data_IF_029050003308
#
_entry.id   IF_029050003308
#
_cell.length_a   1.000
_cell.length_b   1.000
_cell.length_c   1.000
_cell.angle_alpha   90.00
_cell.angle_beta   90.00
_cell.angle_gamma   90.00
#
_symmetry.space_group_name_H-M   'P 1'
#
loop_
_entity.id
_entity.type
_entity.pdbx_description
1 polymer ?
#
# COMPACT_ATOMS: atom_id res chain seq x y z
N UNK A 1 11.38 -7.07 2.78
CA UNK A 1 10.82 -6.20 3.61
C UNK A 1 10.95 -4.83 3.08
N UNK A 2 12.13 -4.19 2.88
CA UNK A 2 12.47 -3.02 2.08
C UNK A 2 11.27 -2.93 0.73
N UNK A 3 11.13 -3.36 -0.16
CA UNK A 3 9.88 -3.21 -1.21
C UNK A 3 8.79 -2.82 -0.32
N UNK A 4 8.41 -3.92 0.54
CA UNK A 4 6.86 -3.00 1.50
C UNK A 4 7.07 -1.60 2.04
N UNK A 5 7.99 -1.58 2.73
CA UNK A 5 8.50 -0.10 3.18
C UNK A 5 8.76 1.14 2.33
N UNK A 6 9.01 0.79 1.00
CA UNK A 6 9.15 1.98 0.22
C UNK A 6 7.84 1.90 -0.48
N UNK A 7 6.73 0.51 -1.00
CA UNK A 7 5.28 1.19 -1.30
C UNK A 7 4.72 1.90 -0.08
N UNK A 8 4.79 1.71 1.38
CA UNK A 8 4.20 1.99 2.39
C UNK A 8 4.38 3.02 2.29
N UNK A 9 5.38 4.19 2.08
CA UNK A 9 6.18 5.13 2.12
C UNK A 9 5.18 6.38 0.70
N UNK A 10 5.43 5.69 -0.66
CA UNK A 10 4.57 6.13 -1.54
C UNK A 10 3.35 6.32 -0.95
N UNK A 11 1.90 5.20 -0.59
CA UNK A 11 1.05 4.97 -0.14
C UNK A 11 0.92 6.87 0.62
N UNK A 12 1.42 6.48 1.60
CA UNK A 12 1.89 7.74 2.68
C UNK A 12 1.70 9.22 1.92
N UNK A 13 2.54 9.22 1.09
CA UNK A 13 2.37 10.32 0.33
C UNK A 13 1.35 10.84 -0.38
N UNK A 14 0.76 9.69 -0.87
CA UNK A 14 -0.35 9.75 -1.82
C UNK A 14 -1.59 10.24 -0.18
N UNK A 15 -1.83 9.47 0.38
CA UNK A 15 -2.97 9.74 1.53
C UNK A 15 -2.76 11.71 1.57
N UNK A 16 -1.22 11.62 2.30
CA UNK A 16 -0.88 13.12 2.61
C UNK A 16 -1.39 14.55 1.33
N UNK A 17 -1.00 13.84 0.27
CA UNK A 17 -1.93 15.01 -1.10
C UNK A 17 -3.29 15.06 -0.99
N UNK A 18 -3.81 13.53 -0.81
CA UNK A 18 -5.33 13.91 -0.69
C UNK A 18 -5.52 15.10 0.61
N UNK A 19 -5.56 14.88 1.50
CA UNK A 19 -5.54 15.22 3.27
C UNK A 19 -5.25 16.31 2.82
N UNK A 20 -4.57 17.62 2.32
CA UNK A 20 -3.85 18.73 1.37
C UNK A 20 -4.99 19.00 0.90
N UNK A 21 -5.38 18.18 0.05
CA UNK A 21 -6.60 18.78 -1.10
C UNK A 21 -7.88 18.91 -0.40
N UNK A 22 -8.39 18.21 0.52
CA UNK A 22 -9.52 17.55 1.14
C UNK A 22 -9.14 19.51 2.62
N UNK A 23 -8.18 19.55 2.93
CA UNK A 23 -8.01 21.09 3.50
C UNK A 23 -8.18 22.19 2.85
N UNK A 24 -8.20 22.07 1.40
CA UNK A 24 -8.05 23.29 1.25
C UNK A 24 -9.74 23.25 0.43
N UNK A 25 -11.12 22.60 1.12
CA UNK A 25 -11.68 22.87 0.64
C UNK A 25 -12.79 22.14 -0.13
N UNK A 26 -12.21 20.88 -0.85
CA UNK A 26 -12.74 19.67 -1.33
C UNK A 26 -13.12 18.82 -0.42
N UNK A 27 -14.56 18.45 -0.91
CA UNK A 27 -15.12 17.39 -0.26
C UNK A 27 -14.81 16.12 -0.19
N UNK A 28 -14.09 15.48 -1.70
CA UNK A 28 -13.49 14.78 -1.43
C UNK A 28 -12.59 14.40 -2.71
N UNK A 29 -11.73 13.40 -2.96
CA UNK A 29 -10.45 13.22 -3.61
C UNK A 29 -11.21 12.90 -5.23
N UNK A 30 -10.55 13.18 -6.12
CA UNK A 30 -10.93 12.92 -7.23
C UNK A 30 -11.23 10.74 -7.40
N UNK A 31 -11.64 10.83 -8.89
CA UNK A 31 -11.66 9.27 -8.81
C UNK A 31 -10.45 8.82 -9.07
N UNK A 32 -9.10 9.51 -9.78
CA UNK A 32 -7.95 9.05 -9.71
C UNK A 32 -7.16 8.99 -8.60
N UNK A 33 -7.51 9.94 -7.83
CA UNK A 33 -6.65 9.67 -6.32
C UNK A 33 -7.14 8.52 -5.69
N UNK A 34 -8.13 7.60 -5.95
CA UNK A 34 -8.71 7.04 -5.12
C UNK A 34 -8.08 5.42 -5.78
N UNK A 35 -8.35 5.42 -7.16
CA UNK A 35 -7.77 4.45 -8.18
C UNK A 35 -6.51 4.48 -7.82
N UNK A 36 -5.45 5.22 -7.33
CA UNK A 36 -4.00 5.54 -7.24
C UNK A 36 -4.01 4.82 -5.61
N UNK A 37 -4.49 5.07 -5.14
CA UNK A 37 -4.22 4.66 -4.06
C UNK A 37 -4.85 3.77 -3.57
N UNK A 38 -6.04 3.13 -4.31
CA UNK A 38 -6.53 1.50 -4.38
C UNK A 38 -5.64 0.53 -4.71
N UNK A 39 -5.08 1.28 -6.33
CA UNK A 39 -3.59 0.32 -6.53
C UNK A 39 -2.53 0.14 -6.04
N UNK A 40 -2.35 0.90 -5.29
CA UNK A 40 -0.77 1.09 -3.88
C UNK A 40 -1.26 -0.04 -3.19
N UNK A 41 -2.56 0.15 -2.41
CA UNK A 41 -3.06 -0.67 -1.48
C UNK A 41 -3.13 -2.40 -1.60
N UNK A 42 -3.38 -2.45 -3.01
CA UNK A 42 -3.50 -4.10 -3.70
C UNK A 42 -2.16 -4.49 -3.61
N UNK A 43 -1.48 -3.66 -4.18
CA UNK A 43 0.29 -4.05 -4.86
C UNK A 43 0.98 -4.52 -3.10
N UNK A 44 0.30 -3.77 -2.25
CA UNK A 44 1.25 -4.01 -0.79
C UNK A 44 0.55 -5.50 0.06
N UNK A 45 -0.70 -5.43 -0.02
CA UNK A 45 -1.44 -6.76 -0.14
C UNK A 45 -0.76 -8.28 -0.46
N UNK A 46 -0.14 -8.04 -1.92
CA UNK A 46 0.13 -9.09 -2.77
C UNK A 46 1.11 -9.13 -2.18
N UNK A 47 1.93 -8.24 -2.20
CA UNK A 47 3.95 -8.75 -1.40
C UNK A 47 3.56 -9.20 -0.02
N UNK A 48 2.59 -8.04 0.64
CA UNK A 48 2.60 -9.23 1.99
C UNK A 48 2.02 -10.55 2.26
N UNK A 49 1.32 -10.96 1.55
CA UNK A 49 0.70 -12.15 1.07
C UNK A 49 1.83 -13.17 0.65
N UNK A 50 2.48 -13.19 0.06
CA UNK A 50 3.38 -13.61 -1.59
C UNK A 50 4.36 -13.44 -0.17
N UNK A 51 5.15 -12.88 0.69
CA UNK A 51 6.13 -12.75 1.68
C UNK A 51 5.39 -13.91 2.84
N UNK A 52 4.29 -13.84 3.64
CA UNK A 52 4.26 -14.91 4.46
C UNK A 52 3.79 -16.14 4.20
N UNK A 53 3.51 -16.69 2.82
CA UNK A 53 3.44 -18.16 2.04
C UNK A 53 5.06 -18.35 1.89
N UNK A 54 6.03 -17.38 1.00
CA UNK A 54 7.35 -17.63 1.65
C UNK A 54 7.47 -18.43 2.77
N UNK A 55 7.45 -17.69 4.11
CA UNK A 55 7.94 -17.79 4.88
C UNK A 55 7.35 -19.36 5.95
N UNK A 56 5.94 -19.22 5.48
CA UNK A 56 5.53 -20.63 5.83
C UNK A 56 6.11 -22.06 4.93
N UNK A 57 6.38 -22.16 3.73
CA UNK A 57 6.84 -22.58 2.85
C UNK A 57 7.98 -23.20 3.69
N UNK A 58 8.92 -22.23 3.83
CA UNK A 58 10.30 -22.70 4.35
C UNK A 58 10.62 -22.90 5.74
N UNK A 59 9.37 -22.63 6.77
CA UNK A 59 9.28 -23.44 7.87
C UNK A 59 8.86 -24.44 8.09
N UNK A 60 7.88 -24.93 7.12
CA UNK A 60 7.31 -26.59 6.43
C UNK A 60 9.02 -27.58 6.14
N UNK A 61 9.53 -26.47 5.78
CA UNK A 61 10.83 -27.21 5.32
C UNK A 61 12.08 -27.70 5.62
N UNK A 62 12.31 -27.07 7.13
CA UNK A 62 12.88 -26.75 7.96
C UNK A 62 12.40 -27.61 9.34
N UNK A 63 11.23 -28.56 9.44
CA UNK A 63 10.45 -29.32 9.99
C UNK A 63 10.69 -30.64 9.67
#
# INVERSE_FOLDING_TARGET
MEDIKSRLKLLETDLKKLESRLKKGFATGTTKDWEHILHQTRKIEELAISQIAILKLQDIKTT
#
